data_IF_022311476664
#
_entry.id   IF_022311476664
#
_cell.length_a   1.000
_cell.length_b   1.000
_cell.length_c   1.000
_cell.angle_alpha   90.00
_cell.angle_beta   90.00
_cell.angle_gamma   90.00
#
_symmetry.space_group_name_H-M   'P 1'
#
loop_
_entity.id
_entity.type
_entity.pdbx_description
1 polymer ?
#
# COMPACT_ATOMS: atom_id res chain seq x y z
N UNK A 1 -14.31 -49.01 -34.36
CA UNK A 1 -12.90 -49.06 -33.37
C UNK A 1 -13.35 -48.50 -32.07
N UNK A 2 -13.45 -49.08 -31.00
CA UNK A 2 -14.14 -48.28 -30.06
C UNK A 2 -13.28 -48.83 -28.92
N UNK A 3 -13.10 -47.42 -28.38
CA UNK A 3 -12.11 -47.03 -27.22
C UNK A 3 -12.15 -47.22 -26.09
N UNK A 4 -11.25 -48.48 -25.81
CA UNK A 4 -11.75 -49.37 -24.22
C UNK A 4 -11.17 -48.07 -23.56
N UNK A 5 -12.10 -47.46 -22.69
CA UNK A 5 -11.35 -46.47 -21.70
C UNK A 5 -11.07 -47.40 -20.86
N UNK A 6 -9.82 -47.43 -20.21
CA UNK A 6 -9.20 -48.05 -19.15
C UNK A 6 -9.57 -47.80 -17.90
N UNK A 7 -9.64 -48.66 -17.01
CA UNK A 7 -10.63 -48.32 -15.48
C UNK A 7 -9.80 -47.36 -14.72
N UNK A 8 -10.69 -46.14 -14.30
CA UNK A 8 -9.73 -44.85 -13.50
C UNK A 8 -9.76 -45.60 -12.32
N UNK A 9 -7.99 -45.20 -12.02
CA UNK A 9 -8.10 -45.87 -11.01
C UNK A 9 -8.39 -44.93 -10.05
N UNK A 10 -9.52 -44.79 -8.41
CA UNK A 10 -9.59 -43.87 -7.65
C UNK A 10 -8.45 -43.42 -6.78
N UNK A 11 -7.38 -44.08 -6.88
CA UNK A 11 -5.85 -44.05 -5.96
C UNK A 11 -5.27 -43.54 -6.60
N UNK A 12 -4.92 -43.74 -8.03
CA UNK A 12 -4.18 -42.40 -8.40
C UNK A 12 -3.77 -41.53 -8.11
N UNK A 13 -2.58 -40.84 -7.38
CA UNK A 13 -2.42 -39.85 -7.05
C UNK A 13 -3.05 -38.72 -8.37
N UNK A 14 -3.66 -37.61 -7.36
CA UNK A 14 -4.20 -36.80 -8.63
C UNK A 14 -2.98 -36.84 -8.91
N UNK A 15 -2.59 -36.61 -10.21
CA UNK A 15 -1.42 -36.02 -11.19
C UNK A 15 -1.64 -35.03 -11.09
N UNK A 16 -1.17 -33.49 -10.45
CA UNK A 16 -1.24 -32.07 -10.09
C UNK A 16 -0.43 -32.06 -11.16
N UNK A 17 -1.40 -31.42 -12.67
CA UNK A 17 -0.84 -30.82 -14.00
C UNK A 17 0.14 -29.75 -12.81
N UNK A 18 1.23 -30.03 -13.32
CA UNK A 18 2.46 -28.76 -13.21
C UNK A 18 1.63 -27.76 -13.45
N UNK A 19 0.90 -27.14 -12.26
CA UNK A 19 0.41 -25.90 -12.73
C UNK A 19 1.53 -24.92 -13.54
N UNK A 20 1.03 -24.61 -14.87
CA UNK A 20 2.39 -24.32 -15.50
C UNK A 20 3.81 -23.49 -15.09
N UNK A 21 4.39 -24.82 -14.52
CA UNK A 21 5.78 -24.51 -13.58
C UNK A 21 6.04 -22.83 -13.97
N UNK A 22 5.50 -22.19 -12.92
CA UNK A 22 5.99 -20.71 -13.74
C UNK A 22 7.83 -20.59 -13.52
N UNK A 23 8.53 -20.17 -14.52
CA UNK A 23 9.84 -20.26 -14.97
C UNK A 23 10.57 -19.01 -14.37
N UNK A 24 10.91 -18.83 -13.05
CA UNK A 24 11.09 -17.58 -12.12
C UNK A 24 12.84 -17.19 -13.14
N UNK A 25 13.47 -17.99 -14.15
CA UNK A 25 14.63 -17.63 -15.11
C UNK A 25 13.58 -16.73 -16.03
N UNK A 26 12.36 -16.67 -16.41
CA UNK A 26 11.35 -15.55 -17.44
C UNK A 26 11.35 -13.84 -16.72
N UNK A 27 10.69 -14.07 -15.17
CA UNK A 27 11.00 -12.78 -14.71
C UNK A 27 12.31 -12.27 -15.18
N UNK A 28 13.80 -11.95 -15.04
CA UNK A 28 14.93 -11.55 -15.34
C UNK A 28 15.11 -11.40 -17.09
N UNK A 29 14.58 -11.69 -17.46
CA UNK A 29 14.47 -11.63 -19.31
C UNK A 29 14.46 -10.40 -19.39
N UNK A 30 13.55 -9.36 -18.88
CA UNK A 30 13.31 -7.98 -18.68
C UNK A 30 14.31 -7.43 -17.83
N UNK A 31 15.39 -6.99 -18.05
CA UNK A 31 16.30 -5.66 -16.78
C UNK A 31 15.71 -4.88 -16.47
N UNK A 32 15.13 -3.85 -17.56
CA UNK A 32 14.77 -2.79 -17.57
C UNK A 32 13.52 -2.60 -16.55
N UNK A 33 12.66 -3.91 -17.08
CA UNK A 33 11.33 -3.75 -16.36
C UNK A 33 11.26 -3.88 -14.96
N UNK A 34 12.22 -4.52 -14.57
CA UNK A 34 12.64 -4.87 -12.91
C UNK A 34 13.61 -3.56 -12.40
N UNK A 35 14.18 -2.48 -13.29
CA UNK A 35 14.74 -1.47 -13.11
C UNK A 35 13.59 -0.22 -12.74
N UNK A 36 12.83 -0.20 -13.14
CA UNK A 36 11.32 0.78 -13.65
C UNK A 36 10.52 0.35 -12.31
N UNK A 37 10.52 -0.50 -11.76
CA UNK A 37 9.56 -0.99 -10.98
C UNK A 37 10.47 -0.94 -9.47
N UNK A 38 11.75 -1.31 -9.28
CA UNK A 38 12.86 -0.69 -8.21
C UNK A 38 12.76 0.43 -7.92
N UNK A 39 12.30 1.74 -8.76
CA UNK A 39 12.26 3.58 -8.99
C UNK A 39 10.90 3.33 -8.61
N UNK A 40 10.19 2.85 -8.80
CA UNK A 40 8.33 2.89 -8.38
C UNK A 40 8.78 2.32 -6.97
N UNK A 41 8.93 1.30 -6.37
CA UNK A 41 9.17 1.27 -4.97
C UNK A 41 10.01 2.23 -3.77
N UNK A 42 10.64 2.78 -4.51
CA UNK A 42 11.53 4.00 -4.07
C UNK A 42 10.75 5.25 -4.21
N UNK A 43 9.90 5.62 -5.08
CA UNK A 43 8.79 6.77 -5.01
C UNK A 43 7.94 6.55 -3.87
N UNK A 44 7.14 5.35 -3.82
CA UNK A 44 6.12 4.98 -3.16
C UNK A 44 7.05 5.01 -1.38
N UNK A 45 8.13 4.61 -1.64
CA UNK A 45 9.16 5.05 -0.23
C UNK A 45 8.79 6.32 0.03
N UNK A 46 9.18 7.11 -0.55
CA UNK A 46 9.40 8.63 -0.38
C UNK A 46 7.74 9.36 -0.22
N UNK A 47 6.85 8.96 -0.75
CA UNK A 47 5.41 9.70 -0.55
C UNK A 47 5.13 9.03 0.62
N UNK A 48 5.23 7.74 1.20
CA UNK A 48 4.67 7.14 2.63
C UNK A 48 5.64 7.82 3.50
N UNK A 49 7.07 8.56 3.19
CA UNK A 49 7.53 9.32 4.71
C UNK A 49 6.94 10.95 4.54
N UNK A 50 6.85 11.30 3.54
CA UNK A 50 6.19 12.86 3.19
C UNK A 50 4.73 12.45 3.71
N UNK A 51 4.29 11.19 3.18
CA UNK A 51 2.37 11.41 4.10
C UNK A 51 2.66 11.53 6.05
N UNK A 52 3.43 10.62 5.84
CA UNK A 52 3.62 10.29 8.03
C UNK A 52 4.02 11.52 8.11
N UNK A 53 4.58 11.96 7.72
CA UNK A 53 5.62 13.26 8.15
C UNK A 53 4.62 14.41 8.44
N UNK A 54 3.67 15.17 6.90
CA UNK A 54 2.24 15.75 6.90
C UNK A 54 1.13 15.38 8.57
N UNK A 55 1.20 13.78 8.49
CA UNK A 55 0.26 13.63 9.25
C UNK A 55 0.52 13.81 10.59
N UNK A 56 1.80 13.33 10.84
CA UNK A 56 2.03 13.54 12.55
C UNK A 56 2.70 15.00 12.45
N UNK A 57 3.07 15.93 11.80
CA UNK A 57 3.38 17.40 11.92
C UNK A 57 1.81 18.02 12.61
N UNK A 58 0.83 18.03 10.89
CA UNK A 58 -0.34 18.67 11.16
C UNK A 58 -1.19 17.96 12.23
N UNK A 59 -1.22 16.55 12.69
CA UNK A 59 -2.12 16.38 13.72
C UNK A 59 -1.74 16.70 15.39
N UNK A 60 -0.21 16.23 15.16
CA UNK A 60 0.77 16.11 16.63
C UNK A 60 1.17 17.22 16.75
N UNK A 61 2.29 17.92 15.88
CA UNK A 61 3.27 19.44 15.98
C UNK A 61 2.48 20.37 16.19
N UNK A 62 1.67 20.80 15.23
CA UNK A 62 0.84 21.72 15.31
C UNK A 62 -0.04 22.35 16.04
N UNK A 63 -1.25 21.49 16.78
CA UNK A 63 -1.23 21.99 18.11
C UNK A 63 -0.82 22.32 19.20
N UNK A 64 0.42 21.47 19.24
CA UNK A 64 1.53 21.97 20.19
C UNK A 64 2.04 23.23 20.47
N UNK A 65 2.30 23.79 18.41
CA UNK A 65 3.04 25.15 18.35
C UNK A 65 1.85 25.94 18.64
N UNK A 66 0.78 25.61 18.68
CA UNK A 66 -0.45 26.27 18.10
C UNK A 66 -0.80 27.46 20.25
N UNK A 67 -0.16 26.78 21.07
CA UNK A 67 -0.54 27.80 22.21
C UNK A 67 0.22 28.50 22.46
N UNK A 68 1.41 29.21 21.71
CA UNK A 68 1.76 30.53 21.58
C UNK A 68 2.65 31.62 20.46
N UNK A 69 2.12 30.63 18.93
CA UNK A 69 2.24 31.36 17.65
C UNK A 69 0.95 32.21 17.30
N UNK A 70 1.78 33.29 16.17
CA UNK A 70 0.63 33.82 15.82
C UNK A 70 -0.28 33.39 14.52
N UNK A 71 -1.25 33.95 14.28
CA UNK A 71 -2.47 33.64 13.43
C UNK A 71 -1.92 33.61 11.79
N UNK A 72 -0.67 34.15 11.71
CA UNK A 72 0.04 34.09 10.18
C UNK A 72 0.67 33.22 10.20
N UNK A 73 1.81 32.78 10.89
CA UNK A 73 2.59 31.53 11.13
C UNK A 73 1.42 30.35 11.10
N UNK A 74 0.34 30.39 11.51
CA UNK A 74 -0.40 29.13 11.78
C UNK A 74 -0.99 28.48 9.99
N UNK A 75 -1.24 29.55 9.38
CA UNK A 75 -1.95 29.49 8.23
C UNK A 75 -0.62 29.28 8.18
N UNK A 76 0.55 29.57 7.30
CA UNK A 76 1.55 29.29 6.41
C UNK A 76 2.15 28.02 6.82
N UNK A 77 2.38 27.60 8.21
CA UNK A 77 2.29 25.85 8.20
C UNK A 77 1.54 25.02 8.15
N UNK A 78 0.07 25.40 8.12
CA UNK A 78 -0.56 24.62 7.60
C UNK A 78 -0.56 24.01 6.44
N UNK A 79 -0.40 25.74 5.41
CA UNK A 79 -0.48 25.52 3.73
C UNK A 79 0.78 24.50 3.31
N UNK A 80 1.93 24.64 4.63
CA UNK A 80 3.23 24.00 3.50
C UNK A 80 3.13 22.75 4.06
N UNK A 81 2.33 22.06 5.25
CA UNK A 81 2.02 20.71 5.53
C UNK A 81 1.04 19.85 4.46
N UNK A 82 -0.09 21.07 3.84
CA UNK A 82 -0.56 20.38 2.89
C UNK A 82 -0.18 20.55 1.50
N UNK A 83 0.65 21.24 1.16
CA UNK A 83 1.58 20.92 0.06
C UNK A 83 2.37 19.81 0.01
N UNK A 84 2.76 19.38 1.52
CA UNK A 84 3.68 18.16 1.65
C UNK A 84 3.00 17.41 1.31
N UNK A 85 1.56 17.10 1.94
CA UNK A 85 0.41 16.35 1.85
C UNK A 85 0.21 15.69 0.35
N UNK A 86 0.70 16.64 -0.52
CA UNK A 86 -0.11 16.57 -1.89
C UNK A 86 1.11 16.17 -2.59
N UNK A 87 2.49 16.54 -2.61
CA UNK A 87 3.31 16.28 -3.07
C UNK A 87 3.65 14.74 -2.38
N UNK A 88 3.44 14.03 -1.41
CA UNK A 88 3.44 13.00 -1.34
C UNK A 88 2.40 11.97 -1.86
N UNK A 89 1.32 12.47 -2.23
CA UNK A 89 0.18 11.44 -2.78
C UNK A 89 0.47 11.33 -4.07
N UNK A 90 0.64 12.37 -4.76
CA UNK A 90 1.37 12.57 -6.43
C UNK A 90 2.52 11.66 -6.84
N UNK A 91 3.74 11.74 -5.77
CA UNK A 91 4.82 10.71 -5.57
C UNK A 91 4.50 9.30 -5.63
N UNK A 92 3.51 9.05 -4.15
CA UNK A 92 2.89 7.23 -4.04
C UNK A 92 2.11 7.09 -5.64
N UNK A 93 1.48 8.02 -6.65
CA UNK A 93 0.56 7.24 -7.09
C UNK A 93 1.25 6.83 -8.36
N UNK A 94 2.64 8.08 -9.13
CA UNK A 94 3.59 8.10 -10.08
C UNK A 94 4.28 6.71 -9.31
N UNK A 95 4.61 6.47 -8.52
CA UNK A 95 5.64 5.30 -8.05
C UNK A 95 4.38 4.06 -8.03
N UNK A 96 3.15 4.01 -7.65
CA UNK A 96 2.56 2.73 -8.63
C UNK A 96 2.54 2.58 -9.83
N UNK A 97 2.38 3.69 -10.67
CA UNK A 97 2.08 3.90 -12.09
C UNK A 97 3.76 2.93 -12.70
N UNK A 98 4.09 3.45 -11.91
CA UNK A 98 5.86 2.68 -12.54
C UNK A 98 6.03 1.19 -12.21
N UNK A 99 5.11 0.73 -11.12
CA UNK A 99 5.14 -0.40 -10.77
C UNK A 99 4.05 -1.34 -11.73
N UNK A 100 3.34 -0.77 -12.74
CA UNK A 100 2.73 -1.23 -13.59
C UNK A 100 3.19 -1.80 -14.83
N UNK A 101 5.32 -1.37 -15.05
CA UNK A 101 6.09 -2.15 -15.93
C UNK A 101 5.97 -3.63 -15.45
N UNK A 102 5.61 -4.08 -14.34
CA UNK A 102 5.98 -5.61 -14.29
C UNK A 102 5.67 -6.44 -15.36
N UNK A 103 6.18 -7.53 -15.59
CA UNK A 103 6.12 -8.40 -16.69
C UNK A 103 4.68 -9.15 -16.34
N UNK A 104 4.01 -9.19 -17.54
CA UNK A 104 2.87 -9.88 -17.96
C UNK A 104 2.79 -11.35 -17.27
N UNK A 105 3.66 -12.21 -16.98
CA UNK A 105 3.75 -13.76 -16.28
C UNK A 105 3.67 -13.61 -14.93
N UNK A 106 3.64 -12.46 -14.10
CA UNK A 106 3.45 -12.25 -13.10
C UNK A 106 2.03 -11.84 -12.59
N UNK A 107 1.01 -12.36 -12.32
CA UNK A 107 -0.03 -12.77 -12.37
C UNK A 107 -1.07 -11.27 -11.02
N UNK A 108 0.16 -10.54 -10.49
CA UNK A 108 -0.17 -9.62 -10.11
C UNK A 108 -0.12 -8.28 -10.92
N UNK A 109 -0.44 -8.17 -12.21
CA UNK A 109 -0.50 -7.24 -13.28
C UNK A 109 -2.22 -6.55 -12.53
N UNK A 110 -2.59 -7.71 -12.51
CA UNK A 110 -4.52 -7.10 -12.20
C UNK A 110 -4.52 -6.32 -11.07
N UNK A 111 -3.96 -6.60 -9.83
CA UNK A 111 -3.78 -6.29 -8.74
C UNK A 111 -3.16 -4.54 -8.31
N UNK A 112 -2.49 -4.25 -8.89
CA UNK A 112 -1.66 -2.94 -9.34
C UNK A 112 -3.00 -2.20 -9.99
N UNK A 113 -3.23 -2.57 -11.29
CA UNK A 113 -4.26 -2.05 -11.99
C UNK A 113 -5.43 -1.39 -11.18
N UNK A 114 -5.88 -2.14 -10.19
CA UNK A 114 -7.43 -2.01 -9.56
C UNK A 114 -6.96 -1.10 -8.57
N UNK A 115 -5.21 -0.93 -7.79
CA UNK A 115 -5.37 -0.52 -6.79
C UNK A 115 -4.78 1.14 -7.37
N UNK A 116 -4.10 1.22 -8.71
CA UNK A 116 -4.34 2.84 -9.02
C UNK A 116 -5.51 3.02 -9.52
N UNK A 117 -6.47 2.12 -9.87
CA UNK A 117 -7.46 3.17 -10.01
C UNK A 117 -8.39 3.53 -9.17
N UNK A 118 -8.33 2.75 -7.95
CA UNK A 118 -9.01 2.93 -6.55
C UNK A 118 -8.75 4.38 -5.75
N UNK A 119 -6.99 4.38 -6.54
CA UNK A 119 -6.44 5.37 -5.84
C UNK A 119 -6.72 7.04 -6.43
N UNK A 120 -6.78 6.18 -7.59
CA UNK A 120 -7.35 7.92 -8.83
C UNK A 120 -8.61 8.28 -8.45
N UNK A 121 -9.78 7.53 -7.86
CA UNK A 121 -11.35 7.37 -7.68
C UNK A 121 -11.09 8.35 -6.43
N UNK A 122 -10.15 7.67 -5.27
CA UNK A 122 -10.18 8.51 -4.49
C UNK A 122 -9.22 9.65 -4.32
N UNK A 123 -8.51 10.31 -5.46
CA UNK A 123 -7.89 11.63 -5.61
C UNK A 123 -8.97 12.22 -6.17
N UNK A 124 -9.93 11.90 -7.00
CA UNK A 124 -10.83 12.23 -7.84
C UNK A 124 -12.29 13.05 -6.72
N UNK A 125 -12.59 12.01 -6.27
CA UNK A 125 -13.22 12.45 -4.72
C UNK A 125 -12.55 13.29 -3.45
N UNK A 126 -11.60 13.40 -3.08
CA UNK A 126 -10.97 14.55 -2.84
C UNK A 126 -10.97 15.68 -3.11
N UNK A 127 -10.53 15.76 -4.55
CA UNK A 127 -10.13 16.83 -5.30
C UNK A 127 -11.34 17.60 -6.06
N UNK A 128 -12.91 16.77 -5.51
CA UNK A 128 -13.78 17.40 -6.04
C UNK A 128 -14.76 17.97 -4.80
N UNK A 129 -14.03 17.44 -3.63
CA UNK A 129 -14.10 17.81 -2.17
C UNK A 129 -14.11 19.11 -1.96
N UNK A 130 -13.09 20.05 -2.51
CA UNK A 130 -12.08 21.30 -2.05
C UNK A 130 -12.76 21.87 -2.47
N UNK A 131 -13.94 21.54 -4.01
CA UNK A 131 -14.89 22.94 -4.79
C UNK A 131 -16.10 22.67 -4.67
N UNK A 132 -16.37 21.56 -4.12
CA UNK A 132 -17.94 21.31 -4.19
C UNK A 132 -18.31 21.00 -2.44
N UNK A 133 -19.51 21.82 -2.00
CA UNK A 133 -19.37 20.89 -0.46
C UNK A 133 -19.92 19.50 -0.74
N UNK A 134 -19.38 18.68 -0.43
CA UNK A 134 -20.24 17.20 -0.57
C UNK A 134 -20.41 16.79 0.73
N UNK A 135 -21.65 15.28 0.82
CA UNK A 135 -21.58 15.12 2.09
C UNK A 135 -20.42 14.56 2.67
N UNK A 136 -20.57 14.06 4.25
CA UNK A 136 -19.29 13.69 5.09
C UNK A 136 -19.32 12.00 4.34
N UNK A 137 -20.51 11.56 3.67
CA UNK A 137 -20.49 10.15 3.36
C UNK A 137 -19.48 9.83 2.18
N UNK A 138 -19.28 10.84 1.35
CA UNK A 138 -18.46 10.85 0.46
C UNK A 138 -16.88 10.98 0.80
N UNK A 139 -16.55 11.73 1.94
CA UNK A 139 -14.87 11.62 2.42
C UNK A 139 -14.94 10.42 2.61
N UNK A 140 -15.50 10.15 3.51
CA UNK A 140 -15.37 8.48 4.41
C UNK A 140 -15.44 7.51 3.33
N UNK A 141 -16.13 7.75 1.87
CA UNK A 141 -15.96 6.58 1.12
C UNK A 141 -14.70 6.65 0.19
N UNK A 142 -14.27 7.94 0.30
CA UNK A 142 -12.33 8.22 -0.54
C UNK A 142 -11.79 7.85 0.40
N UNK A 143 -11.72 7.70 1.88
CA UNK A 143 -10.73 6.98 2.61
C UNK A 143 -10.92 5.77 2.17
N UNK A 144 -12.00 4.62 2.57
CA UNK A 144 -12.09 3.06 2.06
C UNK A 144 -11.88 3.00 1.15
N UNK A 145 -12.17 3.94 -0.02
CA UNK A 145 -11.23 3.36 -1.66
C UNK A 145 -9.25 3.32 -1.45
N UNK A 146 -9.11 4.83 -0.74
CA UNK A 146 -7.29 4.92 -1.01
C UNK A 146 -7.13 3.80 0.34
N UNK A 147 -7.76 2.83 1.35
CA UNK A 147 -7.23 2.02 1.89
C UNK A 147 -7.34 0.82 1.06
N UNK A 148 -8.78 0.44 1.21
CA UNK A 148 -8.91 -0.54 -0.10
C UNK A 148 -7.31 -1.03 -1.54
N UNK A 149 -7.25 0.70 -1.85
CA UNK A 149 -6.18 0.42 -2.94
C UNK A 149 -4.81 0.26 -2.28
N UNK A 150 -4.96 0.81 -1.18
CA UNK A 150 -3.48 0.48 -0.65
C UNK A 150 -3.32 -1.43 -0.10
N UNK A 151 -4.21 -1.83 0.64
CA UNK A 151 -4.27 -2.77 0.82
C UNK A 151 -4.19 -4.10 -0.54
N UNK A 152 -4.50 -3.81 -1.95
CA UNK A 152 -4.32 -3.96 -3.06
C UNK A 152 -2.70 -4.01 -3.35
N UNK A 153 -2.40 -2.86 -3.09
CA UNK A 153 -0.36 -2.91 -3.23
C UNK A 153 -0.02 -3.59 -2.30
N UNK A 154 -0.43 -3.52 -0.97
CA UNK A 154 0.45 -4.94 -0.44
C UNK A 154 0.15 -5.87 -0.98
N UNK A 155 -1.00 -6.45 -0.91
CA UNK A 155 -1.00 -7.81 -2.36
C UNK A 155 0.13 -7.90 -3.22
N UNK A 156 -0.18 -7.23 -4.19
CA UNK A 156 0.82 -6.72 -5.20
C UNK A 156 2.47 -7.23 -4.56
N UNK A 157 2.82 -6.26 -3.66
CA UNK A 157 4.55 -6.56 -3.13
C UNK A 157 4.22 -7.98 -2.29
N UNK A 158 3.21 -8.62 -1.65
CA UNK A 158 3.20 -10.14 -1.42
C UNK A 158 3.18 -11.12 -2.60
N UNK A 159 3.05 -11.09 -3.92
CA UNK A 159 2.70 -11.29 -5.28
C UNK A 159 4.30 -11.49 -5.51
N UNK A 160 4.38 -10.09 -5.63
CA UNK A 160 6.31 -9.71 -6.09
C UNK A 160 7.25 -10.41 -4.99
N UNK A 161 7.33 -10.53 -3.81
CA UNK A 161 8.05 -11.15 -3.37
C UNK A 161 7.81 -12.87 -3.05
N UNK A 162 6.75 -13.36 -3.56
CA UNK A 162 6.76 -14.65 -4.16
C UNK A 162 7.46 -14.92 -5.59
N UNK A 163 7.55 -14.10 -6.42
CA UNK A 163 7.95 -13.81 -7.29
C UNK A 163 9.41 -14.17 -7.43
N UNK A 164 10.01 -13.47 -6.60
CA UNK A 164 11.45 -13.29 -6.43
C UNK A 164 12.09 -14.51 -5.81
N UNK A 165 11.30 -15.38 -5.28
CA UNK A 165 11.86 -16.90 -4.54
C UNK A 165 12.38 -16.36 -2.94
N UNK A 166 11.75 -15.42 -2.10
CA UNK A 166 12.34 -15.42 -0.72
C UNK A 166 11.34 -15.51 0.11
N UNK A 167 10.96 -16.62 0.94
CA UNK A 167 10.33 -17.27 1.47
C UNK A 167 10.26 -16.38 2.88
N UNK A 168 11.42 -15.98 3.54
CA UNK A 168 11.62 -14.88 4.58
C UNK A 168 10.60 -13.46 3.92
N UNK A 169 10.66 -13.06 3.10
CA UNK A 169 9.67 -12.03 2.63
C UNK A 169 8.21 -12.70 2.46
N UNK A 170 7.57 -13.40 2.57
CA UNK A 170 6.27 -13.75 2.50
C UNK A 170 5.69 -14.18 3.56
N UNK A 171 6.17 -14.51 5.05
CA UNK A 171 5.98 -14.73 5.69
C UNK A 171 5.64 -12.74 6.79
N UNK A 172 6.57 -11.94 6.58
CA UNK A 172 6.32 -10.63 6.95
C UNK A 172 5.23 -10.19 6.27
N UNK A 173 4.65 -10.65 4.62
CA UNK A 173 4.00 -9.86 3.92
C UNK A 173 2.63 -10.47 4.37
N UNK A 174 2.30 -11.47 5.19
CA UNK A 174 1.39 -11.90 5.90
C UNK A 174 0.83 -10.91 6.87
N UNK A 175 1.77 -11.10 7.76
CA UNK A 175 1.88 -10.05 8.83
C UNK A 175 1.14 -8.75 8.52
N UNK A 176 1.98 -8.28 7.57
CA UNK A 176 1.39 -6.93 7.36
C UNK A 176 0.45 -6.65 6.67
N UNK A 177 -0.59 -7.62 6.30
CA UNK A 177 -1.88 -7.71 5.53
C UNK A 177 -2.99 -7.78 6.56
N UNK A 178 -2.49 -8.80 8.18
CA UNK A 178 -3.13 -9.49 9.03
C UNK A 178 -3.15 -7.89 9.92
N UNK A 179 -2.30 -6.77 10.22
CA UNK A 179 -2.02 -5.82 10.83
C UNK A 179 -2.93 -4.51 10.40
N UNK A 180 -2.61 -4.60 8.64
CA UNK A 180 -3.32 -3.34 7.76
C UNK A 180 -4.99 -3.87 8.17
N UNK A 181 -5.50 -4.92 8.17
CA UNK A 181 -6.84 -5.26 7.97
C UNK A 181 -7.39 -5.04 9.81
N UNK A 182 -6.64 -5.31 10.95
CA UNK A 182 -6.59 -4.83 12.07
C UNK A 182 -6.77 -3.17 12.44
N UNK A 183 -5.61 -2.77 11.76
CA UNK A 183 -6.22 -1.17 11.62
C UNK A 183 -7.10 -0.49 10.87
N UNK A 184 -7.68 -1.16 9.98
CA UNK A 184 -9.00 -1.17 9.61
C UNK A 184 -9.95 -1.21 10.69
N UNK A 185 -10.16 -2.03 11.21
CA UNK A 185 -11.26 -2.41 12.41
C UNK A 185 -10.95 -1.45 13.45
N UNK A 186 -9.79 -1.35 14.12
CA UNK A 186 -9.81 -0.94 15.10
C UNK A 186 -9.94 0.93 14.70
N UNK A 187 -9.20 0.94 13.16
CA UNK A 187 -9.62 2.91 12.75
C UNK A 187 -11.25 3.30 12.61
N UNK A 188 -12.17 1.92 12.57
CA UNK A 188 -13.64 2.16 12.03
C UNK A 188 -13.98 2.01 13.51
N UNK A 189 -13.80 1.79 14.59
CA UNK A 189 -14.08 1.67 16.50
C UNK A 189 -13.38 2.72 16.52
N UNK A 190 -12.71 2.93 16.89
CA UNK A 190 -12.12 4.55 17.15
C UNK A 190 -12.79 5.95 16.41
N UNK A 191 -13.15 5.61 15.21
CA UNK A 191 -14.42 6.68 14.22
C UNK A 191 -15.30 6.67 15.58
N UNK A 192 -16.56 5.38 15.43
CA UNK A 192 -17.58 5.03 15.89
C UNK A 192 -17.14 5.38 17.42
N UNK A 193 -16.55 4.85 18.09
CA UNK A 193 -16.28 5.58 19.83
C UNK A 193 -15.71 7.26 19.51
N UNK A 194 -15.52 7.34 19.07
CA UNK A 194 -15.16 9.03 19.20
C UNK A 194 -16.05 9.96 18.59
N UNK A 195 -17.45 9.24 17.84
CA UNK A 195 -18.41 9.98 17.93
C UNK A 195 -19.04 9.85 19.06
N UNK A 196 -19.06 9.20 19.69
CA UNK A 196 -20.10 8.72 21.23
C UNK A 196 -19.42 9.66 21.88
N UNK A 197 -18.12 9.59 21.97
CA UNK A 197 -17.18 9.94 23.70
C UNK A 197 -15.83 10.63 23.59
N UNK A 198 -15.96 12.33 23.19
CA UNK A 198 -15.28 12.76 22.73
C UNK A 198 -13.36 12.75 23.79
N UNK A 199 -13.75 12.73 25.23
CA UNK A 199 -12.96 12.54 25.85
C UNK A 199 -12.02 11.09 25.32
N UNK A 200 -12.95 9.84 25.01
CA UNK A 200 -12.01 8.94 24.85
C UNK A 200 -11.27 8.72 23.29
N UNK A 201 -11.24 9.73 22.68
CA UNK A 201 -10.76 10.15 21.04
C UNK A 201 -9.30 10.22 20.90
N UNK A 202 -9.01 10.70 21.98
CA UNK A 202 -7.51 11.28 22.82
C UNK A 202 -6.58 10.13 22.67
N UNK A 203 -6.56 8.84 23.61
CA UNK A 203 -6.63 8.03 24.19
C UNK A 203 -6.58 7.41 22.82
N UNK A 204 -7.02 7.01 21.93
CA UNK A 204 -7.41 6.26 20.81
C UNK A 204 -6.24 6.34 19.85
N UNK A 205 -6.57 7.88 19.83
CA UNK A 205 -5.59 8.72 19.06
C UNK A 205 -4.29 8.46 19.10
N UNK A 206 -3.80 8.39 20.18
CA UNK A 206 -2.29 7.49 20.54
C UNK A 206 -1.80 6.32 19.92
N UNK A 207 -2.70 5.41 20.85
CA UNK A 207 -2.41 4.01 20.72
C UNK A 207 -2.58 3.94 19.08
N UNK A 208 -3.66 4.30 17.54
CA UNK A 208 -3.63 4.50 16.79
C UNK A 208 -2.24 4.87 16.19
N UNK A 209 -1.57 5.80 16.81
CA UNK A 209 -0.57 6.74 15.97
C UNK A 209 0.33 5.49 15.97
N UNK A 210 0.65 5.24 17.32
CA UNK A 210 2.06 4.14 17.83
C UNK A 210 1.99 2.80 16.84
N UNK A 211 0.74 2.42 16.59
CA UNK A 211 0.30 0.71 15.59
C UNK A 211 0.67 1.61 14.14
N UNK A 212 0.38 2.79 13.66
CA UNK A 212 0.83 3.16 12.65
C UNK A 212 2.29 3.20 12.21
N UNK A 213 3.27 4.19 13.52
CA UNK A 213 4.48 4.02 13.51
C UNK A 213 4.81 2.65 13.02
N UNK A 214 4.39 1.62 14.10
CA UNK A 214 4.95 0.23 13.77
C UNK A 214 5.00 -0.23 12.48
N UNK A 215 3.37 -0.30 12.08
CA UNK A 215 3.35 -0.67 10.81
C UNK A 215 4.06 0.35 9.65
N UNK A 216 4.18 1.26 9.66
CA UNK A 216 5.14 1.70 8.78
C UNK A 216 6.44 1.24 9.07
N UNK A 217 7.00 1.25 10.00
CA UNK A 217 8.16 1.32 10.31
C UNK A 217 8.81 -0.61 9.58
N UNK A 218 7.57 -1.76 9.58
CA UNK A 218 7.60 -3.11 9.32
C UNK A 218 7.37 -2.37 7.41
N UNK A 219 6.98 -2.15 7.01
CA UNK A 219 6.72 -1.59 5.67
C UNK A 219 7.87 -1.03 5.45
N UNK A 220 8.42 -0.19 5.82
CA UNK A 220 9.65 0.10 5.33
C UNK A 220 10.82 -0.68 5.05
N UNK A 221 10.82 -1.73 6.47
CA UNK A 221 12.14 -2.83 6.15
C UNK A 221 11.41 -4.02 4.91
N UNK A 222 10.26 -4.08 4.90
CA UNK A 222 9.74 -4.54 4.09
C UNK A 222 10.14 -4.35 2.34
N UNK A 223 9.63 -2.91 2.36
CA UNK A 223 10.38 -2.28 1.00
C UNK A 223 11.84 -2.53 0.89
N UNK A 224 12.61 -1.76 2.28
CA UNK A 224 14.17 -2.20 1.65
C UNK A 224 14.53 -3.04 1.68
N UNK A 225 13.94 -4.13 2.09
CA UNK A 225 14.46 -5.70 1.48
C UNK A 225 14.03 -6.36 0.22
N UNK A 226 13.15 -5.80 0.13
CA UNK A 226 12.51 -5.94 -1.91
C UNK A 226 13.45 -5.28 -2.63
N UNK A 227 13.74 -4.16 -1.94
CA UNK A 227 14.47 -3.53 -3.15
C UNK A 227 15.97 -3.82 -3.71
N UNK A 228 16.76 -4.11 -2.33
CA UNK A 228 18.10 -4.65 -1.79
C UNK A 228 18.14 -6.15 -2.40
N UNK A 229 17.07 -6.81 -3.17
CA UNK A 229 16.86 -7.92 -3.31
C UNK A 229 16.95 -7.84 -5.30
N UNK A 230 16.12 -7.08 -5.32
CA UNK A 230 16.13 -6.82 -7.00
C UNK A 230 16.98 -5.98 -7.25
N UNK A 231 17.66 -5.00 -6.41
CA UNK A 231 19.46 -4.14 -7.58
C UNK A 231 20.46 -5.56 -7.24
N UNK A 232 20.28 -6.32 -5.76
CA UNK A 232 21.43 -7.16 -5.64
C UNK A 232 21.52 -8.31 -6.83
N UNK A 233 20.41 -8.39 -7.58
CA UNK A 233 19.98 -9.61 -8.83
C UNK A 233 20.72 -8.77 -9.93
N UNK A 234 20.23 -7.31 -10.26
CA UNK A 234 20.66 -6.52 -11.36
C UNK A 234 22.03 -6.16 -11.27
N UNK A 235 22.81 -6.19 -10.46
CA UNK A 235 24.39 -6.25 -10.35
C UNK A 235 25.59 -7.39 -10.57
N UNK A 236 24.89 -8.62 -10.63
CA UNK A 236 25.25 -9.78 -10.78
C UNK A 236 24.99 -10.03 -12.43
N UNK A 237 24.07 -9.44 -13.17
CA UNK A 237 23.57 -9.78 -14.75
C UNK A 237 24.80 -8.46 -15.23
#
# INVERSE_FOLDING_TARGET
MTHSQAPLNPYAPTQTIPDDSFDPMSAFAFPQAMARVATGLRLVYWSIALIVLSVVGGRFVLPLMMRGSSMGTMNWISFAMGLVMMLGIVLGLIGRVFCLAIPQASRARGLINAAVAFDLAAILIWTISWVVAVPFWSQSLGNLLSLTATALFVLFLKRLSAHLQRPDLEGNAKSLMVMVAVLFVVGIAAAVAGYFVGIIAGLFGVVLLVIMVLLLLRYIRLLSNLRKAILGRLGTL
#
